data_IF_175983678942
#
_entry.id   IF_175983678942
#
_cell.length_a   1.000
_cell.length_b   1.000
_cell.length_c   1.000
_cell.angle_alpha   90.00
_cell.angle_beta   90.00
_cell.angle_gamma   90.00
#
_symmetry.space_group_name_H-M   'P 1'
#
loop_
_entity.id
_entity.type
_entity.pdbx_description
1 polymer ?
#
# COMPACT_ATOMS: atom_id res chain seq x y z
N UNK A 1 9.04 17.71 2.69
CA UNK A 1 7.25 17.14 2.64
C UNK A 1 7.13 16.30 1.16
N UNK A 2 6.35 15.62 1.74
CA UNK A 2 6.31 14.35 0.66
C UNK A 2 5.54 14.32 -0.81
N UNK A 3 5.39 15.80 -1.36
CA UNK A 3 4.79 16.51 -2.53
C UNK A 3 5.36 17.23 -3.21
N UNK A 4 6.78 17.06 -4.43
CA UNK A 4 7.18 17.87 -5.28
C UNK A 4 7.64 16.51 -6.12
N UNK A 5 7.35 15.57 -7.00
CA UNK A 5 7.75 16.38 -8.58
C UNK A 5 6.86 15.46 -9.63
N UNK A 6 6.20 16.35 -10.32
CA UNK A 6 5.76 16.15 -11.37
C UNK A 6 6.40 15.46 -12.42
N UNK A 7 5.59 15.03 -13.48
CA UNK A 7 6.04 14.44 -14.91
C UNK A 7 7.31 13.39 -14.78
N UNK A 8 7.23 12.14 -14.92
CA UNK A 8 8.20 11.11 -16.29
C UNK A 8 7.13 10.55 -16.73
N UNK A 9 6.92 10.23 -17.85
CA UNK A 9 5.95 9.39 -19.07
C UNK A 9 6.63 7.90 -19.25
N UNK A 10 5.74 7.22 -19.61
CA UNK A 10 5.87 5.27 -20.51
C UNK A 10 6.13 4.41 -19.44
N UNK A 11 5.06 3.75 -19.23
CA UNK A 11 4.38 2.88 -20.20
C UNK A 11 2.96 2.78 -19.53
N UNK A 12 1.76 2.82 -20.46
CA UNK A 12 0.61 2.88 -19.90
C UNK A 12 0.31 1.65 -18.83
N UNK A 13 -0.10 1.64 -17.92
CA UNK A 13 -1.14 0.28 -17.74
C UNK A 13 -2.13 0.58 -18.57
N UNK A 14 -3.35 -0.54 -18.41
CA UNK A 14 -4.49 -0.21 -19.12
C UNK A 14 -5.44 0.24 -18.04
N UNK A 15 -6.20 1.22 -18.55
CA UNK A 15 -6.86 2.37 -18.25
C UNK A 15 -7.85 2.10 -16.61
N UNK A 16 -8.18 0.83 -16.62
CA UNK A 16 -8.72 0.15 -15.36
C UNK A 16 -7.91 0.51 -14.59
N UNK A 17 -7.01 -0.09 -14.17
CA UNK A 17 -5.76 -0.19 -13.02
C UNK A 17 -5.48 1.04 -12.53
N UNK A 18 -5.33 1.65 -13.21
CA UNK A 18 -5.46 3.45 -12.47
C UNK A 18 -6.77 3.57 -12.54
N UNK A 19 -8.06 3.65 -12.65
CA UNK A 19 -9.24 3.78 -12.33
C UNK A 19 -9.70 3.50 -11.14
N UNK A 20 -9.56 2.13 -10.88
CA UNK A 20 -9.89 1.62 -10.44
C UNK A 20 -8.31 2.34 -8.85
N UNK A 21 -7.65 2.38 -8.93
CA UNK A 21 -6.73 3.13 -8.32
C UNK A 21 -7.09 4.31 -7.44
N UNK A 22 -7.70 5.28 -8.60
CA UNK A 22 -8.58 6.38 -8.12
C UNK A 22 -9.44 6.32 -7.70
N UNK A 23 -10.50 5.26 -7.18
CA UNK A 23 -11.91 4.91 -6.41
C UNK A 23 -11.86 4.80 -5.18
N UNK A 24 -10.26 4.14 -4.89
CA UNK A 24 -9.61 4.04 -3.76
C UNK A 24 -9.38 5.03 -2.39
N UNK A 25 -10.21 4.80 -1.71
CA UNK A 25 -9.86 5.97 -0.22
C UNK A 25 -8.53 5.86 0.18
N UNK A 26 -7.63 6.31 -0.04
CA UNK A 26 -6.18 6.06 0.37
C UNK A 26 -5.91 6.87 1.82
N UNK A 27 -5.22 6.26 2.56
CA UNK A 27 -4.56 7.00 4.07
C UNK A 27 -3.66 6.83 4.23
N UNK A 28 -3.05 7.94 4.79
CA UNK A 28 -1.43 8.03 4.92
C UNK A 28 -1.08 7.68 6.58
N UNK A 29 -0.33 7.20 6.49
CA UNK A 29 0.57 6.57 8.09
C UNK A 29 1.12 7.97 8.58
N UNK A 30 0.66 8.33 10.03
CA UNK A 30 1.40 9.28 10.66
C UNK A 30 2.99 9.03 10.83
N UNK A 31 3.68 8.19 10.76
CA UNK A 31 4.77 7.94 10.76
C UNK A 31 5.56 8.53 9.67
N UNK A 32 4.79 9.19 8.37
CA UNK A 32 5.44 9.87 7.48
C UNK A 32 6.02 11.07 7.17
N UNK A 33 6.35 11.49 8.24
CA UNK A 33 6.89 13.17 9.38
C UNK A 33 8.36 13.52 8.82
N UNK A 34 8.41 14.16 8.06
CA UNK A 34 10.27 14.89 8.39
C UNK A 34 11.48 14.75 7.71
N UNK A 35 12.10 13.35 7.92
CA UNK A 35 13.73 12.97 7.54
C UNK A 35 13.79 11.70 7.37
N UNK A 36 12.88 11.75 5.69
CA UNK A 36 13.35 10.39 5.12
C UNK A 36 12.83 8.77 5.44
N UNK A 37 11.44 9.00 5.87
CA UNK A 37 11.21 7.54 6.18
C UNK A 37 10.22 7.00 5.33
N UNK A 38 9.84 5.96 4.74
CA UNK A 38 9.08 5.55 3.97
C UNK A 38 7.52 6.16 4.06
N UNK A 39 7.11 6.57 2.80
CA UNK A 39 5.96 7.56 2.79
C UNK A 39 5.32 5.86 2.16
N UNK A 40 4.20 5.47 3.46
CA UNK A 40 3.28 4.19 2.43
C UNK A 40 2.00 4.80 2.85
N UNK A 41 1.15 4.11 1.86
CA UNK A 41 -0.72 4.45 1.72
C UNK A 41 -0.92 3.37 1.65
N UNK A 42 -2.82 2.85 2.25
CA UNK A 42 -3.70 2.37 2.36
C UNK A 42 -4.67 2.71 1.75
N UNK A 43 -5.35 1.76 1.42
CA UNK A 43 -6.69 1.63 0.64
C UNK A 43 -7.85 0.36 1.15
N UNK A 44 -8.80 0.60 1.89
CA UNK A 44 -9.00 -0.36 2.06
C UNK A 44 -10.27 -0.93 0.93
N UNK A 45 -10.77 -2.02 0.29
CA UNK A 45 -12.14 -2.27 -0.11
C UNK A 45 -12.28 -3.74 -0.02
N UNK A 46 -13.81 -4.13 -0.04
CA UNK A 46 -14.53 -5.01 0.01
C UNK A 46 -13.59 -6.20 -0.03
N UNK A 47 -13.42 -7.05 0.86
CA UNK A 47 -12.68 -8.51 1.31
C UNK A 47 -10.85 -8.19 0.87
N UNK A 48 -10.37 -6.30 0.17
CA UNK A 48 -8.68 -6.25 0.30
C UNK A 48 -8.19 -5.24 0.85
N UNK A 49 -6.64 -5.66 0.61
CA UNK A 49 -6.50 -4.51 1.25
C UNK A 49 -5.17 -4.04 0.20
N UNK A 50 -4.97 -2.67 0.11
CA UNK A 50 -4.21 -1.91 -1.53
C UNK A 50 -2.96 -1.42 -0.62
N UNK A 51 -1.56 -1.20 -1.04
CA UNK A 51 -0.90 -1.03 -0.23
C UNK A 51 0.49 0.10 -0.72
N UNK A 52 0.51 0.85 -1.06
CA UNK A 52 1.37 1.50 -2.42
C UNK A 52 2.56 2.59 -1.19
N UNK A 53 3.56 2.81 -2.54
CA UNK A 53 4.14 3.71 -1.66
C UNK A 53 3.66 5.46 -2.34
N UNK A 54 4.00 6.46 -1.54
CA UNK A 54 3.33 7.03 -1.69
C UNK A 54 4.16 8.38 -2.61
N UNK A 55 5.51 7.98 -3.11
CA UNK A 55 6.44 8.49 -4.00
C UNK A 55 6.24 7.75 -5.35
N UNK A 56 5.39 6.41 -5.46
CA UNK A 56 5.21 5.86 -6.42
C UNK A 56 3.89 5.58 -6.87
N UNK A 57 3.14 6.72 -6.90
CA UNK A 57 1.74 6.60 -7.26
C UNK A 57 1.20 6.06 -8.69
N UNK A 58 2.21 5.92 -9.73
CA UNK A 58 2.23 5.19 -11.12
C UNK A 58 2.73 4.14 -11.06
N UNK A 59 3.39 3.76 -10.20
CA UNK A 59 4.25 2.57 -9.90
C UNK A 59 3.09 0.89 -10.17
N UNK A 60 1.79 1.23 -9.52
CA UNK A 60 0.68 0.02 -9.16
C UNK A 60 0.79 0.20 -7.32
N UNK A 61 -0.19 -0.71 -6.76
CA UNK A 61 -0.41 -1.18 -5.57
C UNK A 61 -0.45 -2.69 -5.57
N UNK A 62 0.32 -2.95 -4.21
CA UNK A 62 0.08 -4.36 -3.76
C UNK A 62 -1.10 -4.91 -3.50
N UNK A 63 -1.87 -5.65 -3.11
CA UNK A 63 -3.22 -6.11 -3.07
C UNK A 63 -3.08 -6.95 -2.15
N UNK A 64 -3.39 -7.47 -0.69
CA UNK A 64 -3.53 -8.82 0.15
C UNK A 64 -5.22 -8.92 0.28
N UNK A 65 -5.56 -9.91 0.75
CA UNK A 65 -6.89 -10.17 1.56
C UNK A 65 -6.71 -9.66 2.81
N UNK A 66 -8.11 -9.38 3.05
CA UNK A 66 -8.42 -9.40 4.85
C UNK A 66 -7.86 -9.99 5.75
N UNK A 67 -7.79 -10.86 5.37
CA UNK A 67 -7.37 -11.96 6.42
C UNK A 67 -5.80 -12.24 6.65
N UNK A 68 -5.17 -11.84 5.57
CA UNK A 68 -3.95 -11.42 5.68
C UNK A 68 -3.47 -10.60 6.15
N UNK A 69 -4.19 -9.45 5.76
CA UNK A 69 -3.64 -8.14 6.72
C UNK A 69 -4.27 -8.14 7.83
N UNK A 70 -4.94 -8.86 8.94
CA UNK A 70 -5.23 -9.16 10.07
C UNK A 70 -4.06 -9.66 10.72
N UNK A 71 -3.95 -11.13 9.99
CA UNK A 71 -2.82 -11.80 10.70
C UNK A 71 -1.53 -10.74 11.37
N UNK A 72 -1.51 -9.79 10.57
CA UNK A 72 0.04 -8.84 10.76
C UNK A 72 -0.09 -8.40 11.86
N UNK A 73 -1.34 -8.21 13.03
CA UNK A 73 -1.78 -7.73 13.98
C UNK A 73 -1.43 -8.84 15.10
N UNK A 74 -1.46 -10.25 14.77
CA UNK A 74 -1.14 -11.27 15.42
C UNK A 74 -0.07 -11.57 15.71
N UNK A 75 0.59 -11.87 16.60
CA UNK A 75 1.96 -12.40 17.22
C UNK A 75 1.67 -13.85 16.83
N UNK A 76 2.71 -14.21 15.98
CA UNK A 76 2.77 -15.64 15.96
C UNK A 76 2.95 -16.71 17.01
N UNK A 77 2.26 -17.44 17.54
CA UNK A 77 2.80 -18.43 18.41
C UNK A 77 3.67 -19.29 17.43
N UNK A 78 4.97 -19.14 18.29
CA UNK A 78 5.95 -20.53 17.46
C UNK A 78 5.54 -21.91 18.30
N UNK A 79 5.08 -22.41 17.21
CA UNK A 79 4.70 -23.90 17.52
C UNK A 79 6.05 -24.77 17.53
N UNK A 80 7.18 -24.78 18.65
CA UNK A 80 7.80 -25.73 18.86
C UNK A 80 7.61 -26.74 18.94
N UNK A 81 7.42 -27.57 17.80
CA UNK A 81 7.32 -28.79 17.06
C UNK A 81 8.73 -29.43 18.01
N UNK A 82 8.76 -30.31 18.93
CA UNK A 82 9.37 -31.04 20.14
C UNK A 82 9.66 -31.81 19.04
N UNK A 83 10.85 -32.10 18.52
CA UNK A 83 11.32 -33.90 18.40
C UNK A 83 12.91 -34.27 19.39
#
# INVERSE_FOLDING_TARGET
MCASHREVAARRPRNTEQSQAQRLSWVKSSYSGGEGGECVEVAVSPGSVHIRDSKGTGRGFFTVSQATWSALSTTPVAVTEEH
#
